data_IF_938514363869
#
_entry.id   IF_938514363869
#
_cell.length_a   1.000
_cell.length_b   1.000
_cell.length_c   1.000
_cell.angle_alpha   90.00
_cell.angle_beta   90.00
_cell.angle_gamma   90.00
#
_symmetry.space_group_name_H-M   'P 1'
#
loop_
_entity.id
_entity.type
_entity.pdbx_description
1 polymer ?
#
# COMPACT_ATOMS: atom_id res chain seq x y z
N UNK A 1 2.13 -3.15 -36.25
CA UNK A 1 1.76 -3.85 -35.05
C UNK A 1 2.91 -4.16 -34.31
N UNK A 2 3.86 -3.59 -33.96
CA UNK A 2 3.53 -2.19 -33.28
C UNK A 2 3.53 -2.41 -31.95
N UNK A 3 4.21 -2.95 -30.61
CA UNK A 3 4.07 -2.42 -29.58
C UNK A 3 2.75 -2.25 -28.72
N UNK A 4 2.51 -3.28 -28.58
CA UNK A 4 1.81 -3.44 -26.86
C UNK A 4 2.36 -4.12 -26.17
N UNK A 5 1.67 -3.45 -24.67
CA UNK A 5 2.52 -4.56 -23.84
C UNK A 5 4.00 -4.29 -23.58
N UNK A 6 4.55 -3.44 -23.38
CA UNK A 6 5.74 -2.89 -22.43
C UNK A 6 5.88 -1.82 -21.85
N UNK A 7 4.89 -1.33 -21.05
CA UNK A 7 5.00 -0.50 -20.14
C UNK A 7 3.51 -0.47 -18.56
N UNK A 8 3.56 -1.27 -18.01
CA UNK A 8 2.43 -1.33 -17.16
C UNK A 8 3.01 -1.68 -15.70
N UNK A 9 3.83 -0.53 -15.33
CA UNK A 9 3.99 -0.96 -13.56
C UNK A 9 2.88 1.10 -14.25
N UNK A 10 2.12 0.30 -13.10
CA UNK A 10 0.13 1.19 -13.18
C UNK A 10 0.72 2.54 -12.65
N UNK A 11 0.82 3.47 -12.96
CA UNK A 11 0.52 4.82 -11.95
C UNK A 11 -0.99 5.11 -11.70
N UNK A 12 -1.11 4.93 -10.42
CA UNK A 12 -2.18 4.57 -9.62
C UNK A 12 -2.06 5.96 -9.02
N UNK A 13 -3.12 7.59 -9.41
CA UNK A 13 -3.19 8.90 -9.14
C UNK A 13 -3.27 9.18 -7.61
N UNK A 14 -3.82 8.26 -7.07
CA UNK A 14 -4.61 8.14 -5.62
C UNK A 14 -3.13 7.75 -5.00
N UNK A 15 -2.54 6.66 -5.07
CA UNK A 15 -1.18 6.34 -4.36
C UNK A 15 -0.08 7.55 -4.54
N UNK A 16 0.11 8.42 -5.70
CA UNK A 16 0.96 9.28 -6.21
C UNK A 16 0.63 10.33 -4.88
N UNK A 17 -0.72 10.97 -4.78
CA UNK A 17 -1.31 11.88 -3.95
C UNK A 17 -0.99 11.09 -2.49
N UNK A 18 -1.14 10.19 -2.26
CA UNK A 18 -0.87 9.92 -0.74
C UNK A 18 0.81 10.51 -0.36
N UNK A 19 1.31 9.83 -1.51
CA UNK A 19 3.07 10.24 -1.08
C UNK A 19 3.48 11.54 -0.76
N UNK A 20 3.00 12.40 -1.69
CA UNK A 20 3.13 13.69 -1.83
C UNK A 20 2.69 14.59 -0.74
N UNK A 21 1.33 13.67 0.02
CA UNK A 21 0.42 15.04 0.72
C UNK A 21 2.11 14.60 2.03
N UNK A 22 2.79 13.55 2.11
CA UNK A 22 3.94 13.24 3.38
C UNK A 22 3.53 13.16 4.65
N UNK A 23 2.60 12.58 4.55
CA UNK A 23 1.28 12.01 6.14
C UNK A 23 1.97 11.26 6.54
N UNK A 24 3.27 11.07 7.42
CA UNK A 24 4.20 10.40 7.58
C UNK A 24 3.97 9.87 9.04
N UNK A 25 4.35 9.06 9.58
CA UNK A 25 3.99 8.68 11.36
C UNK A 25 4.96 10.13 12.06
N UNK A 26 6.13 9.84 12.14
CA UNK A 26 7.05 10.77 12.15
C UNK A 26 6.18 12.34 12.35
N UNK A 27 5.62 12.95 11.64
CA UNK A 27 5.77 13.90 11.26
C UNK A 27 4.02 14.23 12.05
N UNK A 28 3.09 13.11 12.04
CA UNK A 28 1.98 12.90 13.09
C UNK A 28 2.42 13.30 14.60
N UNK A 29 2.82 12.04 14.57
CA UNK A 29 3.23 11.75 15.92
C UNK A 29 3.80 12.90 16.46
N UNK A 30 4.64 14.04 16.17
CA UNK A 30 5.13 15.28 16.71
C UNK A 30 4.04 16.17 16.47
N UNK A 31 3.50 16.23 15.79
CA UNK A 31 2.11 17.26 15.57
C UNK A 31 1.22 16.75 16.71
N UNK A 32 0.69 15.61 16.91
CA UNK A 32 0.05 15.23 18.08
C UNK A 32 0.65 14.98 19.45
N UNK A 33 1.93 15.40 20.03
CA UNK A 33 2.31 14.99 21.10
C UNK A 33 2.35 13.65 21.27
N UNK A 34 2.22 12.77 20.85
CA UNK A 34 2.36 11.45 20.85
C UNK A 34 3.86 10.41 20.32
N UNK A 35 4.43 9.72 21.62
CA UNK A 35 5.80 9.18 21.25
C UNK A 35 5.64 7.72 20.78
N UNK A 36 4.83 7.11 20.24
CA UNK A 36 4.69 5.66 19.91
C UNK A 36 5.77 5.60 19.06
N UNK A 37 6.49 4.60 18.79
CA UNK A 37 7.63 4.09 18.28
C UNK A 37 7.41 4.20 16.14
N UNK A 38 5.93 3.52 16.67
CA UNK A 38 5.24 2.97 15.49
C UNK A 38 3.53 3.41 15.17
N UNK A 39 2.70 3.96 13.76
CA UNK A 39 1.84 4.33 13.89
C UNK A 39 0.63 2.90 14.89
N UNK A 40 -0.30 3.97 15.16
CA UNK A 40 -1.52 2.35 15.80
C UNK A 40 -1.96 1.58 14.71
N UNK A 41 -1.95 2.05 13.61
CA UNK A 41 -2.37 1.00 12.46
C UNK A 41 -1.45 -0.05 11.48
N UNK A 42 -0.19 0.42 12.31
CA UNK A 42 0.89 -0.27 11.84
C UNK A 42 0.93 -2.24 12.54
N UNK A 43 -0.09 -2.50 13.27
CA UNK A 43 -0.59 -3.83 14.09
C UNK A 43 -1.17 -4.48 13.02
N UNK A 44 -2.68 -3.33 12.54
CA UNK A 44 -3.72 -3.94 11.28
C UNK A 44 -2.90 -4.28 10.24
N UNK A 45 -2.04 -3.19 9.34
CA UNK A 45 -0.93 -3.93 8.44
C UNK A 45 -0.69 -5.40 8.48
N UNK A 46 -0.17 -5.69 10.00
CA UNK A 46 0.90 -6.65 10.21
C UNK A 46 -0.23 -8.03 9.90
N UNK A 47 -1.32 -7.99 10.84
CA UNK A 47 -2.33 -8.86 10.64
C UNK A 47 -2.79 -8.70 9.17
N UNK A 48 -3.32 -8.11 8.46
CA UNK A 48 -3.38 -8.07 7.05
C UNK A 48 -2.36 -8.61 6.18
N UNK A 49 -0.92 -8.83 6.61
CA UNK A 49 -0.03 -8.85 5.89
C UNK A 49 0.05 -10.88 6.08
N UNK A 50 -0.34 -11.04 7.16
CA UNK A 50 -0.32 -12.94 7.85
C UNK A 50 -1.21 -13.13 7.20
N UNK A 51 -2.55 -12.78 6.64
CA UNK A 51 -3.44 -12.95 6.17
C UNK A 51 -3.36 -13.93 4.70
N UNK A 52 -2.84 -12.21 3.92
CA UNK A 52 -2.50 -12.53 2.88
C UNK A 52 -1.30 -13.62 2.07
N UNK A 53 -0.12 -13.88 2.91
CA UNK A 53 0.26 -14.89 2.96
C UNK A 53 0.41 -16.10 3.33
N UNK A 54 -0.78 -16.08 4.39
CA UNK A 54 -1.93 -17.43 4.25
C UNK A 54 -2.34 -17.96 3.58
N UNK A 55 -3.15 -16.74 2.81
CA UNK A 55 -3.98 -17.02 1.55
C UNK A 55 -2.99 -17.26 0.43
N UNK A 56 -1.82 -17.07 0.01
CA UNK A 56 -1.24 -17.87 -0.90
C UNK A 56 -0.99 -18.71 -0.88
N UNK A 57 -0.88 -19.83 0.02
CA UNK A 57 -0.45 -21.48 0.33
C UNK A 57 -2.12 -22.16 0.07
N UNK A 58 -3.01 -21.34 -0.62
CA UNK A 58 -4.06 -21.91 -1.16
C UNK A 58 -4.30 -22.57 -2.64
N UNK A 59 -5.39 -22.83 -2.92
CA UNK A 59 -5.77 -23.66 -4.15
C UNK A 59 -4.85 -23.66 -5.56
N UNK A 60 -3.45 -22.33 -5.58
CA UNK A 60 -3.47 -22.00 -6.82
C UNK A 60 -4.10 -21.04 -7.37
N UNK A 61 -4.80 -20.61 -7.25
CA UNK A 61 -6.21 -19.51 -7.55
C UNK A 61 -5.87 -17.99 -7.01
N UNK A 62 -4.82 -18.15 -6.11
CA UNK A 62 -4.17 -16.60 -5.97
C UNK A 62 -2.86 -15.90 -7.55
N UNK A 63 -3.19 -14.61 -8.02
CA UNK A 63 -2.93 -14.32 -9.17
C UNK A 63 -1.02 -14.26 -8.35
N UNK A 64 -0.40 -14.73 -7.73
CA UNK A 64 0.86 -14.57 -7.05
C UNK A 64 0.71 -15.60 -6.02
N UNK A 65 2.12 -16.39 -5.75
CA UNK A 65 2.78 -17.16 -4.60
C UNK A 65 3.16 -16.20 -3.35
N UNK A 66 3.31 -16.42 -2.34
CA UNK A 66 3.54 -15.70 -1.43
C UNK A 66 5.06 -14.89 -1.64
N UNK A 67 6.12 -15.33 -2.39
CA UNK A 67 7.16 -14.76 -2.62
C UNK A 67 7.27 -13.81 -3.25
N UNK A 68 6.76 -13.84 -4.45
CA UNK A 68 6.85 -12.98 -5.69
C UNK A 68 6.04 -11.85 -4.83
N UNK A 69 4.70 -11.86 -4.55
CA UNK A 69 4.19 -10.67 -3.65
C UNK A 69 5.43 -10.23 -2.81
N UNK A 70 5.92 -10.74 -2.00
CA UNK A 70 6.93 -10.09 -0.70
C UNK A 70 8.04 -9.21 -1.48
N UNK A 71 8.71 -10.05 -2.73
CA UNK A 71 9.73 -9.58 -3.32
C UNK A 71 9.57 -8.40 -4.33
N UNK A 72 7.94 -8.18 -4.93
CA UNK A 72 8.05 -6.62 -5.21
C UNK A 72 7.61 -6.15 -4.38
N UNK A 73 7.24 -5.93 -3.48
CA UNK A 73 6.63 -5.44 -2.95
C UNK A 73 7.95 -4.59 -1.78
N UNK A 74 9.18 -5.39 -1.42
CA UNK A 74 10.47 -4.94 -1.08
C UNK A 74 11.03 -4.28 -2.42
N UNK A 75 10.87 -4.88 -3.60
CA UNK A 75 11.30 -3.99 -4.43
C UNK A 75 10.82 -2.11 -4.72
N UNK A 76 9.53 -2.88 -5.10
CA UNK A 76 8.37 -0.88 -4.82
C UNK A 76 9.10 -0.29 -3.23
N UNK A 77 9.20 -0.83 -2.07
CA UNK A 77 9.32 -0.14 -1.12
C UNK A 77 11.32 0.36 -1.19
N UNK A 78 12.13 -0.39 -1.92
CA UNK A 78 13.43 -0.04 -1.80
C UNK A 78 13.79 0.70 -2.95
N UNK A 79 12.88 0.90 -4.20
CA UNK A 79 12.93 1.93 -5.72
C UNK A 79 12.15 3.02 -5.58
N UNK A 80 10.23 2.43 -5.87
CA UNK A 80 9.65 3.13 -5.99
C UNK A 80 9.47 4.93 -4.74
N UNK A 81 8.96 3.80 -3.86
CA UNK A 81 8.77 4.33 -2.38
C UNK A 81 9.55 4.64 -1.14
N UNK A 82 11.52 4.75 -1.98
CA UNK A 82 12.43 4.90 -0.80
C UNK A 82 12.17 6.09 -0.16
N UNK A 83 11.26 7.13 -0.83
CA UNK A 83 11.37 8.90 0.14
C UNK A 83 9.97 8.37 0.92
N UNK A 84 9.33 7.51 1.04
CA UNK A 84 8.70 7.10 2.74
C UNK A 84 9.35 6.19 4.07
N UNK A 85 9.45 6.84 5.28
CA UNK A 85 9.73 5.72 6.13
C UNK A 85 8.89 4.61 6.26
N UNK A 86 9.74 3.61 6.91
CA UNK A 86 8.76 2.27 7.68
C UNK A 86 7.83 2.83 8.48
N UNK A 87 7.18 2.60 8.48
CA UNK A 87 6.15 1.76 7.44
C UNK A 87 5.29 2.53 6.47
N UNK A 88 5.01 3.26 6.37
CA UNK A 88 4.41 3.67 5.40
C UNK A 88 4.67 3.43 4.19
N UNK A 89 6.16 2.89 3.41
CA UNK A 89 6.44 2.60 2.32
C UNK A 89 5.85 1.13 2.42
N UNK A 90 6.18 0.44 3.36
CA UNK A 90 5.71 -0.91 3.15
C UNK A 90 4.09 -0.89 3.09
N UNK A 91 3.37 -0.20 3.52
CA UNK A 91 1.60 0.30 3.23
C UNK A 91 1.28 0.42 1.79
N UNK A 92 2.35 1.68 1.13
CA UNK A 92 2.05 1.63 -0.19
C UNK A 92 2.49 0.80 -1.24
N UNK A 93 3.54 0.31 -0.70
CA UNK A 93 3.44 -1.13 -1.46
C UNK A 93 2.78 -1.86 -1.83
N UNK A 94 2.33 -2.35 -0.77
CA UNK A 94 1.26 -3.39 -0.25
C UNK A 94 0.11 -2.72 -1.22
N UNK A 95 -0.69 -1.38 -1.10
CA UNK A 95 -1.84 -0.97 -1.88
C UNK A 95 -1.62 -1.07 -3.61
N UNK A 96 -0.46 -0.86 -3.74
CA UNK A 96 0.37 -0.76 -5.45
C UNK A 96 0.57 -2.22 -6.02
N UNK A 97 0.79 -3.03 -5.08
CA UNK A 97 0.71 -4.69 -5.29
C UNK A 97 -1.01 -5.29 -5.63
N UNK A 98 -2.24 -4.79 -4.58
CA UNK A 98 -3.25 -5.24 -4.85
C UNK A 98 -4.01 -4.31 -6.02
N UNK A 99 -3.55 -3.18 -5.99
CA UNK A 99 -3.73 -2.17 -7.23
C UNK A 99 -3.62 -2.90 -8.51
N UNK A 100 -2.52 -3.49 -8.82
CA UNK A 100 -1.77 -3.94 -10.20
C UNK A 100 -2.74 -5.52 -10.45
N UNK A 101 -2.75 -6.23 -9.59
CA UNK A 101 -3.31 -7.29 -10.04
C UNK A 101 -5.27 -7.01 -9.83
N UNK A 102 -5.64 -5.87 -9.48
CA UNK A 102 -6.87 -5.70 -9.94
C UNK A 102 -7.76 -6.91 -8.66
N UNK A 103 -7.13 -6.66 -7.45
CA UNK A 103 -7.57 -7.62 -6.25
C UNK A 103 -8.71 -6.42 -5.65
N UNK A 104 -8.15 -4.84 -6.12
CA UNK A 104 -8.52 -3.82 -5.68
C UNK A 104 -8.91 -2.65 -6.67
N UNK A 105 -10.05 -2.27 -7.27
CA UNK A 105 -9.45 -1.11 -7.64
C UNK A 105 -9.46 0.39 -7.78
N UNK A 106 -8.20 1.36 -7.83
CA UNK A 106 -8.49 2.65 -7.81
C UNK A 106 -9.16 3.27 -7.38
N UNK A 107 -10.36 3.48 -7.57
CA UNK A 107 -11.78 4.01 -7.78
C UNK A 107 -12.23 3.45 -6.28
N UNK A 108 -12.49 2.14 -6.15
CA UNK A 108 -13.04 1.43 -4.58
C UNK A 108 -11.84 1.99 -3.36
N UNK A 109 -10.55 2.37 -3.93
CA UNK A 109 -9.67 2.68 -2.56
C UNK A 109 -9.59 4.31 -2.88
N UNK A 110 -10.20 5.00 -3.49
CA UNK A 110 -10.85 6.56 -3.31
C UNK A 110 -11.85 7.11 -2.69
N UNK A 111 -12.68 5.90 -3.04
CA UNK A 111 -13.94 5.75 -2.39
C UNK A 111 -13.98 5.55 -0.79
N UNK A 112 -13.21 4.39 -1.12
CA UNK A 112 -12.68 4.72 0.69
C UNK A 112 -11.88 5.32 1.57
N UNK A 113 -11.24 6.17 0.87
CA UNK A 113 -10.38 7.41 1.61
C UNK A 113 -11.48 7.79 2.15
N UNK A 114 -12.33 8.88 0.94
CA UNK A 114 -13.49 9.48 1.30
C UNK A 114 -14.51 9.67 2.26
N UNK A 115 -14.67 8.33 2.39
CA UNK A 115 -15.63 7.93 3.42
C UNK A 115 -14.65 8.00 4.67
N UNK A 116 -13.42 7.49 4.61
CA UNK A 116 -12.94 7.81 6.00
C UNK A 116 -12.52 9.01 6.47
N UNK A 117 -12.21 10.25 5.48
CA UNK A 117 -11.77 11.31 5.33
C UNK A 117 -13.16 11.57 6.36
N UNK A 118 -13.98 11.60 5.58
CA UNK A 118 -16.00 12.46 5.78
C UNK A 118 -15.85 11.57 7.25
N UNK A 119 -15.44 10.54 7.94
CA UNK A 119 -15.85 10.12 9.68
C UNK A 119 -14.91 10.87 10.17
N UNK A 120 -13.98 11.08 9.62
CA UNK A 120 -13.00 12.13 10.29
C UNK A 120 -13.08 13.62 10.86
N UNK A 121 -13.64 14.19 9.58
CA UNK A 121 -14.61 15.48 9.71
C UNK A 121 -15.52 15.60 10.53
N UNK A 122 -16.16 14.72 11.16
CA UNK A 122 -17.49 14.55 11.51
C UNK A 122 -17.74 15.12 13.07
#
# INVERSE_FOLDING_TARGET
MSDEISSAAGEFAVLDEIVEHRQTWPVLAARYGVDNPLPPWKTSLDGLCDVLDRSCYGDGRSALTFKERRDEEDELSANRYAGLPFPENQLVALAYSLLARGIISEYELRQRLDTVRARLEA
#
